data_IF_347810789260
#
_entry.id   IF_347810789260
#
_cell.length_a   1.000
_cell.length_b   1.000
_cell.length_c   1.000
_cell.angle_alpha   90.00
_cell.angle_beta   90.00
_cell.angle_gamma   90.00
#
_symmetry.space_group_name_H-M   'P 1'
#
loop_
_entity.id
_entity.type
_entity.pdbx_description
1 polymer ?
#
# COMPACT_ATOMS: atom_id res chain seq x y z
N UNK A 1 8.86 12.76 1.25
CA UNK A 1 7.99 13.28 2.09
C UNK A 1 6.27 13.26 1.56
N UNK A 2 5.91 12.61 3.35
CA UNK A 2 4.44 12.57 2.95
C UNK A 2 3.85 13.72 3.51
N UNK A 3 2.14 14.46 2.64
CA UNK A 3 1.58 15.31 3.21
C UNK A 3 0.72 15.34 3.61
N UNK A 4 -0.31 15.45 4.43
CA UNK A 4 -1.65 15.44 5.29
C UNK A 4 -2.22 16.55 4.85
N UNK A 5 -3.21 16.35 4.29
CA UNK A 5 -4.57 17.31 3.96
C UNK A 5 -5.22 16.94 5.57
N UNK A 6 -5.42 18.07 6.51
CA UNK A 6 -5.93 17.85 7.19
C UNK A 6 -7.30 18.77 7.60
N UNK A 7 -7.78 19.45 6.87
CA UNK A 7 -8.74 20.63 6.02
C UNK A 7 -9.95 20.37 7.34
N UNK A 8 -10.24 18.88 7.46
CA UNK A 8 -11.33 18.76 8.47
C UNK A 8 -11.25 17.83 9.91
N UNK A 9 -9.52 18.26 10.63
CA UNK A 9 -9.25 17.80 11.81
C UNK A 9 -8.90 15.79 11.66
N UNK A 10 -9.49 15.38 10.47
CA UNK A 10 -9.34 13.96 10.66
C UNK A 10 -8.11 13.58 11.05
N UNK A 11 -7.17 13.97 10.51
CA UNK A 11 -5.85 13.44 11.06
C UNK A 11 -5.50 13.34 12.27
N UNK A 12 -6.04 14.55 13.22
CA UNK A 12 -5.55 15.15 14.87
C UNK A 12 -7.13 13.95 15.49
N UNK A 13 -7.83 13.89 14.93
CA UNK A 13 -9.16 13.10 14.98
C UNK A 13 -8.46 11.47 15.22
N UNK A 14 -7.96 10.48 14.16
CA UNK A 14 -7.55 9.72 14.10
C UNK A 14 -6.06 9.42 15.25
N UNK A 15 -5.33 10.55 14.91
CA UNK A 15 -4.32 10.53 16.34
C UNK A 15 -4.95 10.27 17.71
N UNK A 16 -5.74 11.09 18.27
CA UNK A 16 -6.70 11.34 19.19
C UNK A 16 -7.09 10.13 19.83
N UNK A 17 -7.33 8.87 18.85
CA UNK A 17 -7.73 8.06 19.45
C UNK A 17 -6.85 6.83 20.36
N UNK A 18 -8.06 6.33 21.68
CA UNK A 18 -7.47 6.01 22.53
C UNK A 18 -7.67 4.02 22.19
N UNK A 19 -6.65 3.20 22.54
CA UNK A 19 -7.02 1.99 23.03
C UNK A 19 -7.57 1.14 22.05
N UNK A 20 -7.11 1.69 20.51
CA UNK A 20 -6.87 1.54 19.33
C UNK A 20 -5.32 1.18 18.50
N UNK A 21 -5.13 0.71 17.56
CA UNK A 21 -4.45 0.49 16.83
C UNK A 21 -4.25 1.54 15.45
N UNK A 22 -3.21 2.73 15.10
CA UNK A 22 -3.36 3.53 14.23
C UNK A 22 -2.36 2.79 13.29
N UNK A 23 -3.39 2.88 12.31
CA UNK A 23 -2.72 1.98 10.27
C UNK A 23 -2.98 3.09 9.36
N UNK A 24 -1.87 3.60 8.71
CA UNK A 24 -2.19 4.21 7.39
C UNK A 24 -1.88 3.48 6.57
N UNK A 25 -3.04 3.57 5.54
CA UNK A 25 -3.07 2.74 4.60
C UNK A 25 -2.61 3.97 2.82
N UNK A 26 -1.93 3.54 2.14
CA UNK A 26 -1.24 3.92 1.16
C UNK A 26 -1.52 3.23 -0.37
N UNK A 27 -2.68 4.40 -1.03
CA UNK A 27 -3.56 4.19 -2.44
C UNK A 27 -5.08 3.87 -2.11
N UNK A 28 -6.04 3.01 -2.09
CA UNK A 28 -7.03 2.66 -2.43
C UNK A 28 -7.63 3.30 -3.81
N UNK A 29 -8.87 2.62 -4.35
CA UNK A 29 -9.67 3.05 -5.47
C UNK A 29 -9.19 4.32 -6.39
N UNK A 30 -9.83 5.20 -6.07
CA UNK A 30 -9.33 6.66 -6.14
C UNK A 30 -7.79 6.73 -6.43
N UNK A 31 -6.69 6.56 -5.84
CA UNK A 31 -5.94 6.62 -5.65
C UNK A 31 -4.98 5.60 -6.86
N UNK A 32 -5.41 4.58 -6.93
CA UNK A 32 -4.86 3.75 -7.93
C UNK A 32 -5.33 3.31 -9.22
N UNK A 33 -6.29 4.37 -9.30
CA UNK A 33 -7.09 3.95 -10.48
C UNK A 33 -7.44 5.33 -11.73
N UNK A 34 -7.51 6.47 -10.74
CA UNK A 34 -7.58 7.88 -11.30
C UNK A 34 -6.28 7.91 -12.37
N UNK A 35 -6.50 8.56 -13.15
CA UNK A 35 -5.67 9.12 -14.75
C UNK A 35 -4.11 9.85 -13.95
N UNK A 36 -4.52 10.75 -13.25
CA UNK A 36 -3.45 11.28 -12.38
C UNK A 36 -2.90 10.50 -11.40
N UNK A 37 -3.10 9.89 -11.35
CA UNK A 37 -2.27 9.18 -9.40
C UNK A 37 -2.32 7.27 -10.20
N UNK A 38 -2.27 6.44 -11.07
CA UNK A 38 -2.78 5.22 -11.34
C UNK A 38 -1.21 4.78 -11.38
N UNK A 39 -0.27 5.29 -12.30
CA UNK A 39 1.05 5.08 -12.20
C UNK A 39 2.05 5.71 -10.86
N UNK A 40 1.95 6.41 -9.92
CA UNK A 40 2.30 6.77 -8.97
C UNK A 40 2.98 5.25 -7.95
N UNK A 41 1.73 4.91 -7.54
CA UNK A 41 2.73 3.40 -6.63
C UNK A 41 3.28 2.39 -7.36
N UNK A 42 3.23 1.98 -8.87
CA UNK A 42 3.51 1.39 -9.85
C UNK A 42 5.56 1.75 -9.99
N UNK A 43 5.37 3.41 -10.17
CA UNK A 43 6.91 3.77 -10.10
C UNK A 43 7.63 3.88 -9.04
N UNK A 44 6.99 4.06 -7.86
CA UNK A 44 7.18 4.18 -6.10
C UNK A 44 8.14 2.33 -5.96
N UNK A 45 7.35 1.76 -7.03
CA UNK A 45 8.07 -0.27 -6.38
C UNK A 45 9.10 -0.68 -7.19
N UNK A 46 9.61 0.70 -8.22
CA UNK A 46 10.75 0.13 -9.51
C UNK A 46 11.77 -0.04 -8.57
N UNK A 47 12.43 -0.48 -8.99
CA UNK A 47 13.70 -1.08 -8.20
C UNK A 47 14.37 0.13 -8.44
N UNK A 48 14.44 1.39 -8.77
CA UNK A 48 15.12 2.28 -8.80
C UNK A 48 14.50 3.19 -7.90
N UNK A 49 13.50 3.40 -7.37
CA UNK A 49 13.07 4.16 -6.56
C UNK A 49 12.47 3.20 -5.23
N UNK A 50 12.33 2.10 -5.07
CA UNK A 50 12.22 1.31 -4.09
C UNK A 50 12.43 1.85 -2.42
N UNK A 51 13.59 2.05 -2.85
CA UNK A 51 14.79 2.25 -1.19
C UNK A 51 14.60 3.77 -0.88
N UNK A 52 13.80 4.58 -1.90
CA UNK A 52 13.22 5.88 -1.46
C UNK A 52 12.02 5.76 -1.27
N UNK A 53 10.98 5.32 -1.66
CA UNK A 53 9.56 4.91 -1.18
C UNK A 53 9.65 4.43 -0.09
N UNK A 54 10.38 3.48 -0.05
CA UNK A 54 10.28 2.63 1.72
C UNK A 54 10.99 3.74 2.96
N UNK A 55 11.96 4.03 2.66
CA UNK A 55 12.68 5.46 3.29
C UNK A 55 11.44 6.32 3.99
N UNK A 56 11.41 6.85 2.96
CA UNK A 56 9.74 7.99 3.51
C UNK A 56 8.81 7.06 4.04
N UNK A 57 8.07 6.02 3.59
CA UNK A 57 7.12 5.27 4.30
C UNK A 57 7.22 4.75 5.82
N UNK A 58 8.46 4.45 6.12
CA UNK A 58 9.21 4.03 7.40
C UNK A 58 9.56 5.60 8.23
N UNK A 59 10.06 6.67 7.61
CA UNK A 59 10.07 7.94 8.19
C UNK A 59 9.12 9.08 8.45
N UNK A 60 7.54 8.35 7.94
CA UNK A 60 6.63 9.23 7.83
C UNK A 60 5.66 7.79 8.98
N UNK A 61 5.98 6.94 8.95
CA UNK A 61 5.27 6.47 9.94
C UNK A 61 5.77 6.49 11.84
N UNK A 62 7.02 6.34 11.92
CA UNK A 62 7.75 6.76 12.84
C UNK A 62 7.63 8.22 13.53
N UNK A 63 7.73 9.59 12.63
CA UNK A 63 7.74 10.87 12.69
C UNK A 63 5.67 10.93 13.26
N UNK A 64 4.84 10.14 12.56
CA UNK A 64 3.56 10.45 13.09
C UNK A 64 3.41 9.12 13.93
N UNK A 65 4.53 8.68 14.62
CA UNK A 65 3.49 8.27 15.69
C UNK A 65 2.40 6.74 15.43
N UNK A 66 2.26 6.12 14.38
CA UNK A 66 1.43 5.33 14.19
C UNK A 66 2.06 4.16 14.10
N UNK A 67 0.09 3.02 14.22
CA UNK A 67 1.30 1.46 14.98
C UNK A 67 1.36 0.76 13.77
N UNK A 68 1.21 1.55 11.95
CA UNK A 68 0.83 0.11 11.14
C UNK A 68 1.46 0.92 9.75
N UNK A 69 1.87 0.65 8.77
CA UNK A 69 1.60 0.78 7.32
C UNK A 69 1.09 -0.67 6.54
N UNK A 70 -0.38 0.02 5.82
CA UNK A 70 -1.58 -0.95 4.82
C UNK A 70 -0.79 -0.02 3.46
N UNK A 71 -0.27 -1.33 2.05
CA UNK A 71 -0.46 -0.98 1.39
C UNK A 71 -1.81 -1.17 0.61
N UNK A 72 -2.58 -0.44 -0.32
CA UNK A 72 -3.53 -0.82 -0.82
C UNK A 72 -3.83 -0.45 -2.36
N UNK A 73 -3.17 -1.20 -3.17
CA UNK A 73 -3.06 -0.78 -4.25
C UNK A 73 -3.75 -1.61 -5.21
N UNK A 74 -4.60 -1.19 -6.16
CA UNK A 74 -6.20 -1.94 -7.11
C UNK A 74 -5.88 -1.28 -7.65
N UNK A 75 -5.53 -2.69 -9.04
CA UNK A 75 -4.44 -3.58 -8.59
C UNK A 75 -3.25 -3.70 -9.40
N UNK A 76 -2.10 -4.39 -8.58
CA UNK A 76 -1.27 -4.57 -9.77
C UNK A 76 -1.09 -5.81 -10.74
N UNK A 77 -0.66 -5.40 -11.75
CA UNK A 77 -1.25 -5.97 -12.95
C UNK A 77 -2.70 -6.41 -13.27
N UNK A 78 -3.49 -5.68 -13.63
CA UNK A 78 -4.80 -5.37 -13.85
C UNK A 78 -5.37 -4.64 -15.18
N UNK A 79 -5.78 -5.78 -15.67
CA UNK A 79 -5.53 -5.57 -17.59
C UNK A 79 -7.10 -4.55 -18.09
N UNK A 80 -7.52 -4.54 -16.97
CA UNK A 80 -9.02 -3.72 -17.71
C UNK A 80 -9.47 -2.84 -17.04
N UNK A 81 -9.04 -1.85 -16.37
CA UNK A 81 -9.00 -0.96 -15.37
C UNK A 81 -9.74 0.12 -16.38
N UNK A 82 -10.83 1.05 -16.85
CA UNK A 82 -11.13 1.39 -17.38
C UNK A 82 -10.66 2.91 -17.33
N UNK A 83 -9.99 3.72 -18.23
CA UNK A 83 -9.00 5.16 -18.31
C UNK A 83 -7.96 5.24 -17.78
N UNK A 84 -7.23 4.41 -18.05
CA UNK A 84 -5.91 3.61 -17.56
C UNK A 84 -5.34 2.75 -18.37
N UNK A 85 -4.20 2.47 -18.58
CA UNK A 85 -3.24 1.44 -19.34
C UNK A 85 -3.46 0.64 -18.42
N UNK A 86 -3.45 -0.59 -19.29
CA UNK A 86 -3.18 -2.15 -18.40
C UNK A 86 -1.87 -2.20 -17.57
N UNK A 87 -2.21 -3.05 -16.14
CA UNK A 87 -1.07 -3.36 -15.70
C UNK A 87 -0.14 -4.31 -16.49
N UNK A 88 1.50 -4.13 -15.79
CA UNK A 88 2.50 -4.26 -15.91
C UNK A 88 2.93 -6.07 -15.59
N UNK A 89 3.21 -7.08 -16.35
CA UNK A 89 3.60 -8.08 -15.63
C UNK A 89 4.69 -7.80 -14.41
N UNK A 90 5.61 -7.05 -14.75
CA UNK A 90 6.32 -6.40 -13.42
C UNK A 90 5.88 -5.66 -12.35
N UNK A 91 4.12 -5.15 -12.44
CA UNK A 91 3.88 -4.68 -11.04
C UNK A 91 3.47 -5.85 -9.69
N UNK A 92 3.19 -6.77 -10.01
CA UNK A 92 3.47 -8.07 -8.81
C UNK A 92 4.67 -8.19 -8.08
N UNK A 93 6.23 -8.60 -8.82
CA UNK A 93 6.96 -8.84 -8.02
C UNK A 93 7.73 -7.40 -8.10
N UNK A 94 7.58 -6.09 -8.28
CA UNK A 94 7.86 -5.34 -7.89
C UNK A 94 7.12 -4.44 -6.53
N UNK A 95 6.00 -5.43 -6.21
CA UNK A 95 5.25 -4.96 -5.02
C UNK A 95 5.95 -6.11 -3.94
N UNK A 96 5.57 -7.12 -4.29
CA UNK A 96 6.28 -8.25 -3.38
C UNK A 96 8.11 -7.85 -3.00
N UNK A 97 8.77 -7.48 -3.70
CA UNK A 97 10.14 -6.81 -3.52
C UNK A 97 10.01 -5.73 -2.68
N UNK A 98 9.56 -4.85 -2.96
CA UNK A 98 9.15 -3.39 -1.66
C UNK A 98 8.49 -3.76 -0.39
N UNK A 99 7.31 -5.02 -0.48
CA UNK A 99 6.99 -5.47 1.04
C UNK A 99 7.89 -6.23 1.56
N UNK A 100 8.62 -6.72 0.61
CA UNK A 100 9.97 -7.46 1.37
C UNK A 100 10.93 -6.29 2.41
N UNK A 101 11.41 -5.23 1.28
CA UNK A 101 12.27 -4.47 1.68
C UNK A 101 11.60 -3.58 2.71
N UNK A 102 10.50 -3.26 2.62
CA UNK A 102 9.30 -2.11 3.86
C UNK A 102 9.60 -3.13 5.35
N UNK A 103 9.36 -4.39 5.07
CA UNK A 103 9.23 -4.90 6.31
C UNK A 103 11.10 -5.16 6.87
N UNK A 104 11.97 -5.15 6.24
CA UNK A 104 13.17 -5.37 6.60
C UNK A 104 13.58 -3.75 7.39
N UNK A 105 13.00 -3.03 6.57
CA UNK A 105 13.37 -1.46 7.68
C UNK A 105 12.50 -1.36 8.43
N UNK A 106 11.03 -1.31 8.56
CA UNK A 106 9.97 -1.09 9.38
C UNK A 106 10.04 -1.75 10.73
N UNK A 107 10.13 -1.48 12.11
CA UNK A 107 10.46 -1.87 13.21
C UNK A 107 9.84 -2.67 13.55
N UNK A 108 9.82 -3.85 14.28
CA UNK A 108 9.05 -4.85 14.47
C UNK A 108 7.53 -4.85 15.18
N UNK A 109 7.63 -3.62 16.24
CA UNK A 109 6.17 -3.13 16.62
C UNK A 109 5.33 -2.46 15.96
N UNK A 110 6.03 -2.65 14.50
CA UNK A 110 4.71 -1.85 13.45
C UNK A 110 3.80 -2.98 12.91
N UNK A 111 3.10 -2.79 12.21
CA UNK A 111 1.96 -3.72 11.51
C UNK A 111 2.44 -3.61 9.84
N UNK A 112 2.55 -4.69 9.10
CA UNK A 112 2.44 -3.89 7.60
C UNK A 112 1.34 -5.38 7.08
N UNK A 113 0.61 -4.35 6.55
CA UNK A 113 -0.73 -5.50 5.77
C UNK A 113 -0.76 -5.00 4.51
N UNK A 114 -1.56 -5.65 3.63
CA UNK A 114 -1.78 -4.91 2.20
C UNK A 114 -3.42 -5.54 2.21
N UNK A 115 -3.80 -4.72 1.60
CA UNK A 115 -5.59 -4.89 0.94
C UNK A 115 -5.60 -5.91 -0.92
N UNK A 116 -5.96 -6.68 -0.45
CA UNK A 116 -6.18 -7.61 -1.71
C UNK A 116 -7.13 -8.48 -2.05
N UNK A 117 -7.42 -8.46 -3.37
CA UNK A 117 -8.95 -8.87 -3.88
C UNK A 117 -9.41 -9.62 -3.76
N UNK A 118 -10.86 -10.06 -3.32
CA UNK A 118 -11.39 -11.46 -3.52
C UNK A 118 -11.63 -12.12 -5.02
N UNK A 119 -11.56 -11.46 -5.61
CA UNK A 119 -12.05 -11.64 -7.26
C UNK A 119 -11.15 -12.13 -7.47
N UNK A 120 -11.01 -13.56 -7.84
CA UNK A 120 -9.87 -14.63 -8.86
C UNK A 120 -9.14 -13.14 -9.96
N UNK A 121 -9.73 -12.82 -10.23
CA UNK A 121 -9.84 -12.09 -11.95
C UNK A 121 -8.34 -10.88 -11.73
N UNK A 122 -8.76 -10.22 -10.64
CA UNK A 122 -7.54 -9.80 -10.29
C UNK A 122 -6.38 -10.38 -9.01
N UNK A 123 -6.51 -10.92 -8.09
CA UNK A 123 -5.93 -12.00 -7.10
C UNK A 123 -5.03 -12.83 -7.86
N UNK A 124 -5.28 -13.29 -8.87
CA UNK A 124 -4.24 -13.72 -9.71
C UNK A 124 -2.95 -13.24 -9.98
N UNK A 125 -2.78 -11.60 -10.11
CA UNK A 125 -1.43 -11.37 -10.20
C UNK A 125 -0.82 -11.24 -8.87
N UNK A 126 -1.45 -11.49 -7.46
CA UNK A 126 -0.32 -11.14 -6.45
C UNK A 126 -0.12 -12.33 -6.25
N UNK A 127 1.26 -12.75 -6.11
CA UNK A 127 2.08 -13.85 -5.08
C UNK A 127 1.80 -13.76 -3.87
N UNK A 128 0.24 -13.98 -3.74
CA UNK A 128 -0.35 -14.30 -2.10
C UNK A 128 0.14 -14.78 -1.34
N UNK A 129 0.92 -15.96 -1.93
CA UNK A 129 1.30 -16.79 -0.67
C UNK A 129 2.69 -16.11 0.05
N UNK A 130 3.76 -15.68 -1.27
CA UNK A 130 4.61 -15.07 -0.60
C UNK A 130 4.39 -13.71 -0.48
N UNK A 131 3.77 -13.01 -0.41
CA UNK A 131 3.13 -11.70 0.39
C UNK A 131 2.39 -12.12 2.02
N UNK A 132 1.91 -13.42 2.22
CA UNK A 132 1.93 -13.57 3.71
C UNK A 132 3.07 -13.75 4.46
N UNK A 133 3.86 -14.47 3.53
CA UNK A 133 4.88 -14.82 4.59
C UNK A 133 6.04 -13.63 5.15
N UNK A 134 5.52 -11.90 4.16
CA UNK A 134 6.00 -11.08 4.82
C UNK A 134 5.17 -10.28 5.30
N UNK A 135 4.02 -10.13 5.12
CA UNK A 135 3.01 -9.18 6.25
C UNK A 135 1.95 -9.36 7.39
N UNK A 136 1.91 -9.20 8.50
CA UNK A 136 1.28 -9.17 9.45
C UNK A 136 -0.13 -9.92 8.88
N UNK A 137 -0.70 -9.62 8.28
CA UNK A 137 -2.54 -10.00 8.06
C UNK A 137 -2.21 -9.23 6.58
N UNK A 138 -3.67 -10.08 5.96
CA UNK A 138 -4.22 -9.42 4.71
C UNK A 138 -5.57 -9.31 5.07
N UNK A 139 -6.35 -7.64 4.19
CA UNK A 139 -7.39 -7.22 4.60
C UNK A 139 -7.96 -7.71 3.23
N UNK A 140 -9.21 -8.73 3.12
CA UNK A 140 -9.88 -9.27 1.80
C UNK A 140 -10.58 -8.18 1.49
N UNK A 141 -10.82 -7.41 0.22
CA UNK A 141 -11.27 -6.55 -0.59
C UNK A 141 -12.50 -7.59 -1.05
N UNK A 142 -13.98 -7.06 -0.76
CA UNK A 142 -14.95 -7.70 -1.87
C UNK A 142 -15.57 -6.56 -2.52
N UNK A 143 -15.32 -6.65 -4.12
CA UNK A 143 -15.71 -6.13 -4.88
C UNK A 143 -17.29 -6.68 -4.71
N UNK A 144 -18.35 -5.46 -4.99
CA UNK A 144 -19.58 -5.14 -4.71
C UNK A 144 -20.28 -5.64 -6.15
#
# INVERSE_FOLDING_TARGET
MVYINNTYEQWDGFKSLNNAKKIVSFGGWGFSTEGSTYDILRRAMQPVNRDTFVKNMVAFAQAAGVDGIDIDWEYPGAPDIPGIPPGLESDAPNYLATLKALRKELPKEFSLSIAAPTSYWYLKAFPIKDMAEVVDYIVGVALG
#
